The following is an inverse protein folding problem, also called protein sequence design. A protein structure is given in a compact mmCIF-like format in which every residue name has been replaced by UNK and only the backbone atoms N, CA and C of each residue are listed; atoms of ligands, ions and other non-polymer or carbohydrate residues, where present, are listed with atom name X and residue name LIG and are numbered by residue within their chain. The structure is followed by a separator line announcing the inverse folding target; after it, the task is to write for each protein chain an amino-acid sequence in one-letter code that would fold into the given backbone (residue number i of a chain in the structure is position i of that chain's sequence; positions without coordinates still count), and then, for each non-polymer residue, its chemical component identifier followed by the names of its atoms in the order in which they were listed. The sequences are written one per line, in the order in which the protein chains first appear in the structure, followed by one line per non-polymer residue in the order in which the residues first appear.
data_IF_344749482682
#
_entry.id   IF_344749482682
#
_cell.length_a   1.000
_cell.length_b   1.000
_cell.length_c   1.000
_cell.angle_alpha   90.00
_cell.angle_beta   90.00
_cell.angle_gamma   90.00
#
_symmetry.space_group_name_H-M   'P 1'
#
loop_
_entity.id
_entity.type
_entity.pdbx_description
1 polymer ?
#
# COMPACT_ATOMS: atom_id res chain seq x y z
N UNK A 1 5.42 -14.98 -18.80
CA UNK A 1 5.29 -13.26 -18.74
C UNK A 1 6.65 -13.75 -19.26
N UNK A 2 6.95 -13.05 -20.68
CA UNK A 2 8.11 -12.66 -21.16
C UNK A 2 8.73 -11.37 -21.26
N UNK A 3 8.59 -10.59 -20.31
CA UNK A 3 8.78 -9.29 -20.48
C UNK A 3 10.19 -8.76 -19.22
N UNK A 4 10.51 -7.65 -19.84
CA UNK A 4 11.74 -7.28 -18.66
C UNK A 4 11.12 -7.45 -17.21
N UNK A 5 12.54 -7.67 -16.50
CA UNK A 5 11.77 -7.41 -14.70
C UNK A 5 10.95 -6.52 -14.32
N UNK A 6 11.36 -5.14 -15.00
CA UNK A 6 10.41 -4.01 -14.56
C UNK A 6 8.74 -3.78 -14.61
N UNK A 7 9.12 -4.46 -15.95
CA UNK A 7 7.79 -4.16 -16.97
C UNK A 7 6.50 -5.43 -15.94
N UNK A 8 7.45 -6.24 -15.00
CA UNK A 8 6.23 -7.17 -14.49
C UNK A 8 6.06 -6.72 -13.01
N UNK A 9 7.09 -5.62 -12.72
CA UNK A 9 6.76 -5.34 -11.20
C UNK A 9 5.42 -4.94 -10.68
N UNK A 10 4.54 -4.35 -11.71
CA UNK A 10 2.88 -3.69 -11.43
C UNK A 10 2.41 -4.93 -10.78
N UNK A 11 2.41 -5.97 -11.97
CA UNK A 11 1.46 -7.25 -12.05
C UNK A 11 2.14 -8.52 -11.01
N UNK A 12 3.16 -7.88 -10.57
CA UNK A 12 3.55 -8.88 -9.03
C UNK A 12 3.08 -7.97 -7.91
N UNK A 13 3.04 -6.81 -7.61
CA UNK A 13 2.53 -6.15 -6.56
C UNK A 13 0.80 -6.23 -6.32
N UNK A 14 0.42 -5.95 -8.30
CA UNK A 14 -1.06 -6.13 -7.79
C UNK A 14 -1.33 -7.83 -7.39
N UNK A 15 -0.54 -8.60 -7.79
CA UNK A 15 -1.07 -9.99 -7.30
C UNK A 15 -0.90 -10.43 -5.69
N UNK A 16 0.33 -9.60 -5.39
CA UNK A 16 1.00 -10.15 -4.25
C UNK A 16 -0.79 -9.16 -2.88
N UNK A 17 -0.90 -7.85 -3.31
CA UNK A 17 -2.15 -7.09 -2.77
C UNK A 17 -3.22 -7.74 -2.67
N UNK A 18 -3.99 -8.78 -3.92
CA UNK A 18 -5.14 -9.96 -3.91
C UNK A 18 -4.73 -10.67 -2.99
N UNK A 19 -3.54 -11.40 -3.10
CA UNK A 19 -2.93 -12.42 -2.16
C UNK A 19 -2.72 -12.33 -0.50
N UNK A 20 -2.81 -11.10 -0.20
CA UNK A 20 -2.20 -10.38 1.22
C UNK A 20 -3.86 -10.22 1.55
N UNK A 21 -4.81 -9.87 1.02
CA UNK A 21 -6.39 -9.53 1.42
C UNK A 21 -6.85 -10.78 1.71
N UNK A 22 -6.63 -12.07 0.85
CA UNK A 22 -7.14 -13.11 0.83
C UNK A 22 -6.41 -13.95 1.87
N UNK A 23 -5.46 -13.50 2.62
CA UNK A 23 -4.70 -14.02 3.57
C UNK A 23 -3.78 -15.10 3.83
N UNK A 24 -2.90 -14.66 2.81
CA UNK A 24 -2.15 -15.25 2.52
C UNK A 24 -1.11 -14.88 3.67
N UNK A 25 0.09 -15.49 4.36
CA UNK A 25 0.67 -15.74 5.14
C UNK A 25 2.40 -15.18 5.17
N UNK A 26 2.63 -16.44 3.36
CA UNK A 26 4.20 -15.52 3.46
C UNK A 26 4.06 -15.57 1.60
N UNK A 27 5.50 -14.48 1.21
CA UNK A 27 5.77 -14.29 0.41
C UNK A 27 7.43 -14.05 -0.28
N UNK A 28 7.50 -14.84 -1.37
CA UNK A 28 8.89 -14.50 -1.63
C UNK A 28 8.80 -13.31 -2.92
N UNK A 29 10.07 -12.65 -2.82
CA UNK A 29 9.93 -11.49 -3.85
C UNK A 29 11.53 -11.05 -3.87
N UNK A 30 11.70 -10.68 -5.05
CA UNK A 30 13.11 -9.86 -5.68
C UNK A 30 13.08 -8.32 -4.96
N UNK A 31 11.63 -7.84 -5.21
CA UNK A 31 12.06 -6.32 -4.24
C UNK A 31 11.01 -6.46 -3.60
N UNK A 32 11.92 -6.36 -2.30
CA UNK A 32 11.08 -6.71 -0.89
C UNK A 32 10.89 -5.62 -0.10
N UNK A 33 11.47 -3.99 -0.69
CA UNK A 33 10.88 -3.02 -0.12
C UNK A 33 9.20 -2.45 -1.25
N UNK A 34 9.84 -2.57 -2.25
CA UNK A 34 7.92 -2.60 -2.92
C UNK A 34 7.09 -3.74 -2.28
N UNK A 35 7.41 -4.96 -2.24
CA UNK A 35 6.33 -5.71 -2.27
C UNK A 35 5.79 -5.61 -0.47
N UNK A 36 6.92 -5.19 0.48
CA UNK A 36 6.54 -4.95 1.94
C UNK A 36 5.40 -3.40 2.64
N UNK A 37 5.40 -2.58 1.38
CA UNK A 37 5.05 -1.71 1.21
C UNK A 37 3.28 -1.83 1.05
N UNK A 38 3.40 -2.40 -0.44
CA UNK A 38 1.96 -3.43 -0.45
C UNK A 38 1.40 -4.24 0.41
N UNK A 39 2.12 -5.06 1.31
CA UNK A 39 1.61 -5.65 2.33
C UNK A 39 0.79 -4.57 3.87
N UNK A 40 2.02 -3.98 4.00
CA UNK A 40 1.55 -2.66 4.99
C UNK A 40 0.43 -1.83 4.99
N UNK A 41 0.09 -1.32 3.24
CA UNK A 41 -1.23 -1.14 2.72
C UNK A 41 -2.58 -1.70 3.14
N UNK A 42 -2.09 -3.05 2.48
CA UNK A 42 -3.05 -3.93 2.40
C UNK A 42 -3.62 -4.26 3.95
N UNK A 43 -3.00 -4.29 4.91
CA UNK A 43 -2.99 -4.34 6.63
C UNK A 43 -3.63 -3.27 6.97
N UNK A 44 -3.46 -2.00 6.77
CA UNK A 44 -3.66 -0.77 6.91
C UNK A 44 -5.36 -0.62 6.62
N UNK A 45 -5.32 -0.66 4.90
CA UNK A 45 -7.31 -0.63 4.60
C UNK A 45 -7.71 -1.81 5.26
N UNK A 46 -7.68 -3.10 4.95
CA UNK A 46 -8.26 -4.37 6.22
C UNK A 46 -8.40 -3.57 7.70
N UNK A 47 -7.37 -3.04 8.47
CA UNK A 47 -7.74 -2.43 9.50
C UNK A 47 -6.86 -3.52 10.79
N UNK A 48 -6.04 -4.21 9.85
CA UNK A 48 -5.54 -5.23 10.70
C UNK A 48 -4.24 -4.56 11.50
N UNK A 49 -3.91 -2.81 10.95
CA UNK A 49 -2.62 -2.24 11.76
C UNK A 49 -3.42 -0.45 11.17
N UNK A 50 -2.49 0.51 12.10
CA UNK A 50 -2.76 1.47 11.53
C UNK A 50 -2.11 2.35 10.47
N UNK A 51 -2.58 2.96 9.79
CA UNK A 51 -2.10 3.79 8.67
C UNK A 51 -1.06 4.68 9.29
N UNK A 52 0.25 4.63 8.55
CA UNK A 52 1.73 5.58 8.96
C UNK A 52 1.40 6.55 9.26
N UNK A 53 0.48 7.34 8.73
CA UNK A 53 0.14 8.79 8.95
C UNK A 53 -1.56 8.86 8.70
N UNK A 54 -2.32 9.48 8.95
CA UNK A 54 -3.32 9.64 9.48
C UNK A 54 -3.64 11.43 9.82
N UNK A 55 -3.76 12.17 8.39
CA UNK A 55 -3.97 12.75 8.64
C UNK A 55 -5.14 13.91 8.18
N UNK A 56 -6.10 14.78 8.34
CA UNK A 56 -7.09 15.15 8.13
C UNK A 56 -6.61 15.89 7.49
N UNK A 57 -7.44 15.76 6.02
CA UNK A 57 -7.49 17.20 4.93
C UNK A 57 -8.22 18.51 5.62
N UNK A 58 -7.64 19.46 6.07
CA UNK A 58 -8.16 20.78 6.13
C UNK A 58 -8.88 21.59 4.49
N UNK A 59 -10.08 21.79 4.39
CA UNK A 59 -10.90 22.60 3.57
C UNK A 59 -9.15 24.00 2.69
N UNK A 60 -8.99 23.48 1.77
CA UNK A 60 -8.04 24.80 0.62
C UNK A 60 -8.73 25.61 1.15
N UNK A 61 -8.65 26.91 1.73
CA UNK A 61 -9.03 28.37 1.84
C UNK A 61 -9.73 28.60 3.18
N UNK A 62 -9.58 27.62 4.00
CA UNK A 62 -10.46 27.72 5.36
C UNK A 62 -9.12 29.44 6.11
N UNK A 63 -9.77 30.31 6.02
CA UNK A 63 -8.78 31.32 6.62
C UNK A 63 -8.65 31.40 8.09
N UNK A 64 -7.66 31.03 9.09
CA UNK A 64 -8.07 30.74 10.15
C UNK A 64 -9.11 31.68 11.39
N UNK A 65 -10.33 31.42 11.73
CA UNK A 65 -11.25 32.10 12.51
C UNK A 65 -10.55 32.92 13.37
N UNK A 66 -10.94 34.09 13.10
CA UNK A 66 -10.17 35.25 13.74
C UNK A 66 -11.02 35.01 15.46
N UNK A 67 -10.25 35.38 15.81
CA UNK A 67 -10.18 34.78 18.19
C UNK A 67 -11.50 35.19 18.55
#
# INVERSE_FOLDING_TARGET
LDLEPDDRLEGTLASTAVAAWLGVAVFRAHDVRSTRRVLDMVASIRGDRPPARSARGTPVGAEPADP
#
